data_IF_285880223811
#
_entry.id   IF_285880223811
#
_cell.length_a   1.000
_cell.length_b   1.000
_cell.length_c   1.000
_cell.angle_alpha   90.00
_cell.angle_beta   90.00
_cell.angle_gamma   90.00
#
_symmetry.space_group_name_H-M   'P 1'
#
loop_
_entity.id
_entity.type
_entity.pdbx_description
1 polymer ?
#
# COMPACT_ATOMS: atom_id res chain seq x y z
N UNK A 1 3.28 3.82 -9.75
CA UNK A 1 4.26 3.87 -9.26
C UNK A 1 4.35 4.66 -7.59
N UNK A 2 5.64 4.28 -6.95
CA UNK A 2 5.91 5.16 -5.87
C UNK A 2 7.16 5.88 -6.23
N UNK A 3 7.07 7.05 -5.74
CA UNK A 3 7.60 8.05 -5.75
C UNK A 3 8.78 8.52 -4.54
N UNK A 4 10.04 7.71 -3.97
CA UNK A 4 10.14 8.55 -2.69
C UNK A 4 10.64 9.83 -2.11
N UNK A 5 9.71 10.76 -2.04
CA UNK A 5 10.57 12.26 -1.64
C UNK A 5 10.76 12.52 -0.22
N UNK A 6 11.25 11.13 0.61
CA UNK A 6 11.80 11.66 1.82
C UNK A 6 12.90 11.58 1.50
N UNK A 7 14.02 12.37 2.79
CA UNK A 7 14.78 12.05 3.06
C UNK A 7 16.02 11.24 3.23
N UNK A 8 15.47 9.55 3.21
CA UNK A 8 16.08 8.50 3.63
C UNK A 8 15.37 7.88 2.47
N UNK A 9 16.23 6.32 2.14
CA UNK A 9 15.80 5.21 1.45
C UNK A 9 14.71 4.59 2.47
N UNK A 10 13.88 3.92 1.69
CA UNK A 10 12.86 2.90 1.78
C UNK A 10 12.50 1.43 1.27
N UNK A 11 12.16 0.89 1.74
CA UNK A 11 11.86 -0.25 1.51
C UNK A 11 10.26 -0.44 0.90
N UNK A 12 10.01 -1.11 0.18
CA UNK A 12 8.07 -0.94 -0.16
C UNK A 12 7.95 -2.08 -0.15
N UNK A 13 8.29 -3.76 -0.22
CA UNK A 13 7.61 -4.72 -0.15
C UNK A 13 7.86 -5.27 0.92
N UNK A 14 8.75 -5.21 1.77
CA UNK A 14 9.08 -6.31 3.16
C UNK A 14 9.46 -5.40 4.68
N UNK A 15 9.62 -3.94 3.96
CA UNK A 15 9.54 -2.88 5.19
C UNK A 15 7.66 -1.97 5.19
N UNK A 16 7.70 -1.50 6.25
CA UNK A 16 6.37 -0.55 6.60
C UNK A 16 6.74 1.10 6.47
N UNK A 17 7.26 1.44 5.22
CA UNK A 17 6.98 2.99 5.29
C UNK A 17 5.57 3.14 4.51
N UNK A 18 5.08 2.46 3.77
CA UNK A 18 3.66 2.70 3.83
C UNK A 18 2.77 1.34 4.11
N UNK A 19 1.53 1.71 4.66
CA UNK A 19 0.16 1.14 4.66
C UNK A 19 -0.91 1.22 4.06
N UNK A 20 -1.07 0.17 3.48
CA UNK A 20 -1.97 0.31 2.75
C UNK A 20 -3.06 -0.67 2.87
N UNK A 21 -4.46 -0.26 2.85
CA UNK A 21 -5.42 -1.36 3.49
C UNK A 21 -6.59 -1.57 2.03
N UNK A 22 -7.16 -2.08 1.84
CA UNK A 22 -8.65 -2.07 1.06
C UNK A 22 -9.43 -2.66 2.40
N UNK A 23 -10.84 -2.17 1.57
CA UNK A 23 -12.33 -1.45 2.77
C UNK A 23 -13.48 -2.15 1.89
N UNK A 24 -14.47 -2.41 2.38
CA UNK A 24 -15.62 -3.15 1.70
C UNK A 24 -16.76 -2.33 2.24
N UNK A 25 -17.74 -2.15 1.50
CA UNK A 25 -18.99 -1.12 2.18
C UNK A 25 -19.61 -1.65 3.30
N UNK A 26 -19.20 -3.03 4.25
CA UNK A 26 -19.38 -3.15 5.69
C UNK A 26 -18.32 -2.55 6.53
N UNK A 27 -17.25 -1.61 6.15
CA UNK A 27 -16.20 -1.42 7.02
C UNK A 27 -15.16 -2.67 7.15
N UNK A 28 -15.00 -3.64 6.88
CA UNK A 28 -14.27 -5.07 6.36
C UNK A 28 -13.21 -4.36 6.24
N UNK A 29 -11.78 -4.43 6.90
CA UNK A 29 -10.41 -3.70 6.09
C UNK A 29 -9.53 -4.92 5.85
N UNK A 30 -9.09 -5.22 5.08
CA UNK A 30 -7.95 -6.27 4.33
C UNK A 30 -6.72 -5.71 4.51
N UNK A 31 -5.48 -6.52 5.10
CA UNK A 31 -4.30 -6.37 4.51
C UNK A 31 -3.49 -6.83 3.34
N UNK A 32 -3.02 -6.38 2.40
CA UNK A 32 -1.92 -6.52 1.12
C UNK A 32 -1.24 -7.79 1.68
N UNK A 33 -1.45 -9.06 0.82
CA UNK A 33 -0.61 -10.48 1.29
C UNK A 33 0.83 -10.05 1.59
N UNK A 34 1.62 -11.74 2.21
CA UNK A 34 3.04 -10.84 2.55
C UNK A 34 3.38 -11.03 0.97
N UNK A 35 4.88 -10.69 1.60
CA UNK A 35 5.97 -11.43 0.12
C UNK A 35 5.72 -10.75 -1.20
N UNK A 36 5.18 -9.29 -1.11
CA UNK A 36 5.01 -8.85 -2.60
C UNK A 36 6.11 -8.25 -3.28
N UNK A 37 6.97 -8.66 -2.64
CA UNK A 37 8.22 -8.61 -3.56
C UNK A 37 8.57 -10.02 -4.91
N UNK A 38 7.54 -11.23 -4.83
CA UNK A 38 7.45 -11.71 -5.62
C UNK A 38 6.25 -11.66 -6.80
N UNK A 39 5.70 -10.28 -6.51
CA UNK A 39 4.66 -10.08 -7.50
C UNK A 39 5.59 -9.68 -8.41
N UNK A 40 5.36 -9.96 -9.56
CA UNK A 40 6.07 -9.25 -11.23
C UNK A 40 6.33 -7.87 -10.98
N UNK A 41 7.21 -7.32 -11.37
CA UNK A 41 7.49 -6.21 -11.61
C UNK A 41 7.35 -4.96 -10.28
N UNK A 42 7.39 -5.91 -9.04
CA UNK A 42 7.46 -5.10 -7.60
C UNK A 42 9.14 -5.66 -6.94
N UNK A 43 9.35 -4.45 -6.62
CA UNK A 43 11.00 -4.59 -5.67
C UNK A 43 11.01 -5.30 -5.06
N UNK A 44 12.43 -6.63 -5.23
CA UNK A 44 12.71 -7.26 -4.01
C UNK A 44 12.77 -6.61 -2.94
N UNK A 45 12.32 -7.49 -1.96
CA UNK A 45 12.98 -7.77 -0.56
C UNK A 45 14.39 -6.59 -0.19
N UNK A 46 14.24 -5.85 0.56
CA UNK A 46 15.10 -4.93 1.23
C UNK A 46 16.10 -4.55 -0.23
N UNK A 47 15.43 -3.96 -1.29
CA UNK A 47 15.86 -3.64 -2.41
C UNK A 47 15.72 -1.96 -2.16
N UNK A 48 15.87 -1.39 -1.57
CA UNK A 48 15.63 0.49 -1.66
C UNK A 48 15.73 1.02 -2.16
N UNK A 49 14.43 2.17 -2.44
CA UNK A 49 14.18 2.94 -3.45
C UNK A 49 15.30 4.26 -2.66
N UNK A 50 15.63 4.74 -3.26
CA UNK A 50 16.48 6.33 -3.02
C UNK A 50 15.55 6.92 -3.33
N UNK A 51 15.81 7.98 -2.47
CA UNK A 51 15.39 9.67 -2.42
C UNK A 51 15.48 10.18 -4.05
N UNK A 52 13.72 10.89 -4.01
CA UNK A 52 13.99 11.07 -5.43
C UNK A 52 14.27 10.47 -6.96
N UNK A 53 13.59 8.82 -6.81
CA UNK A 53 13.05 7.62 -7.60
C UNK A 53 11.98 7.39 -7.55
N UNK A 54 11.50 6.54 -8.68
CA UNK A 54 10.55 6.23 -8.52
C UNK A 54 10.78 4.38 -9.15
N UNK A 55 9.31 4.11 -8.29
CA UNK A 55 9.86 2.29 -8.86
C UNK A 55 8.06 1.76 -9.40
N UNK A 56 7.62 1.27 -9.79
CA UNK A 56 6.52 0.33 -10.05
C UNK A 56 5.95 -0.25 -8.82
N UNK A 57 4.70 -0.41 -8.22
CA UNK A 57 4.45 -0.84 -6.90
C UNK A 57 2.86 -1.71 -7.24
N UNK A 58 2.64 -2.45 -6.58
CA UNK A 58 1.49 -3.63 -6.83
C UNK A 58 1.01 -3.70 -5.36
N UNK A 59 0.39 -3.76 -5.00
CA UNK A 59 -0.52 -4.21 -3.47
C UNK A 59 -1.56 -5.45 -4.27
N UNK A 60 -1.27 -6.56 -3.58
CA UNK A 60 -2.65 -7.57 -3.61
C UNK A 60 -2.93 -7.83 -2.64
N UNK A 61 -4.25 -8.03 -2.59
CA UNK A 61 -5.11 -8.33 -1.08
C UNK A 61 -5.88 -9.62 -1.52
N UNK A 62 -6.22 -10.52 -0.52
CA UNK A 62 -6.85 -11.42 -0.57
C UNK A 62 -7.90 -11.27 -0.13
N UNK A 63 -9.25 -11.34 -0.57
CA UNK A 63 -10.44 -10.70 -0.34
C UNK A 63 -11.46 -11.47 -0.33
N UNK A 64 -12.92 -11.87 0.65
CA UNK A 64 -13.59 -12.96 -0.05
C UNK A 64 -14.47 -12.61 -1.20
N UNK A 65 -14.59 -14.28 -1.80
CA UNK A 65 -14.86 -13.84 -3.38
C UNK A 65 -16.30 -13.19 -3.50
N UNK A 66 -17.50 -12.94 -2.57
CA UNK A 66 -18.34 -12.12 -2.48
C UNK A 66 -18.70 -10.37 -2.38
N UNK A 67 -16.56 -10.34 -1.69
CA UNK A 67 -16.92 -8.81 -0.74
C UNK A 67 -16.61 -8.10 -2.18
N UNK A 68 -17.45 -6.78 -2.05
CA UNK A 68 -17.41 -5.70 -3.07
C UNK A 68 -16.66 -4.80 -2.48
N UNK A 69 -15.06 -4.29 -3.08
CA UNK A 69 -14.50 -3.62 -2.70
C UNK A 69 -14.46 -2.36 -2.63
N UNK A 70 -14.75 -0.84 -1.58
CA UNK A 70 -15.40 0.24 -1.91
C UNK A 70 -14.16 1.18 -1.99
N UNK A 71 -13.22 0.95 -1.55
CA UNK A 71 -11.75 1.91 -1.71
C UNK A 71 -10.54 1.02 -1.04
N UNK A 72 -9.68 2.04 -0.80
CA UNK A 72 -8.24 1.83 -0.16
C UNK A 72 -8.37 3.30 1.15
N UNK A 73 -7.40 2.96 2.11
CA UNK A 73 -7.14 3.69 2.76
C UNK A 73 -5.73 3.55 2.57
N UNK A 74 -4.68 4.71 2.36
CA UNK A 74 -3.31 4.88 2.36
C UNK A 74 -2.47 5.82 3.47
N UNK A 75 -1.59 5.53 3.79
CA UNK A 75 -0.82 6.12 4.89
C UNK A 75 0.61 5.79 4.91
N UNK A 76 1.42 7.09 5.29
CA UNK A 76 2.45 7.34 4.62
C UNK A 76 3.02 7.05 6.51
N UNK A 77 3.65 5.86 6.51
CA UNK A 77 4.51 5.86 8.27
C UNK A 77 5.71 6.60 8.53
N UNK A 78 5.57 7.52 9.28
CA UNK A 78 6.59 8.12 10.19
C UNK A 78 7.09 7.54 11.21
N UNK A 79 8.47 6.24 11.08
CA UNK A 79 9.49 5.59 11.87
C UNK A 79 9.87 6.47 12.87
N UNK A 80 10.37 7.42 12.42
CA UNK A 80 11.01 8.74 13.31
C UNK A 80 10.23 9.10 14.82
N UNK A 81 8.73 8.82 14.13
CA UNK A 81 7.31 9.18 15.58
C UNK A 81 6.56 7.94 15.77
N UNK A 82 7.16 6.81 14.63
CA UNK A 82 5.90 5.65 15.06
C UNK A 82 4.70 5.85 14.85
N UNK A 83 4.47 6.85 13.85
CA UNK A 83 3.33 7.45 13.70
C UNK A 83 1.98 7.32 12.18
N UNK A 84 1.22 6.72 12.08
CA UNK A 84 0.68 7.17 10.33
C UNK A 84 -0.19 8.53 10.64
N UNK A 85 0.04 9.26 9.77
CA UNK A 85 -1.09 10.42 9.86
C UNK A 85 -2.26 9.63 9.30
N UNK A 86 -3.55 10.55 9.37
CA UNK A 86 -4.79 10.08 8.64
C UNK A 86 -4.66 9.41 7.49
N UNK A 87 -5.26 8.00 6.99
CA UNK A 87 -5.05 7.79 6.12
C UNK A 87 -5.88 8.05 4.66
N UNK A 88 -5.23 8.74 3.79
CA UNK A 88 -6.21 9.08 2.31
C UNK A 88 -6.89 7.78 1.94
N UNK A 89 -8.10 8.74 1.60
CA UNK A 89 -9.18 7.63 1.18
C UNK A 89 -8.88 7.85 -0.25
N UNK A 90 -9.32 6.45 -1.18
CA UNK A 90 -8.87 6.32 -2.44
C UNK A 90 -10.22 5.47 -2.72
N UNK A 91 -11.46 5.99 -3.20
CA UNK A 91 -12.65 5.44 -3.27
C UNK A 91 -12.48 4.66 -4.86
N UNK A 92 -12.43 3.71 -4.53
CA UNK A 92 -12.70 2.99 -5.78
C UNK A 92 -14.03 2.96 -7.01
N UNK A 93 -15.11 4.30 -6.51
CA UNK A 93 -15.94 4.64 -7.18
C UNK A 93 -16.52 3.22 -7.58
N UNK A 94 -17.62 2.31 -6.66
CA UNK A 94 -18.40 1.27 -6.28
C UNK A 94 -19.07 1.48 -7.76
N UNK A 95 -18.82 0.40 -8.61
CA UNK A 95 -19.97 0.31 -9.97
C UNK A 95 -21.35 1.25 -9.70
N UNK A 96 -21.24 2.11 -10.36
CA UNK A 96 -23.16 2.87 -10.36
C UNK A 96 -23.63 1.35 -11.23
N UNK A 97 -24.49 0.48 -10.73
CA UNK A 97 -25.66 -0.38 -11.13
C UNK A 97 -25.43 -0.79 -12.54
#
# INVERSE_FOLDING_TARGET
MVTNNAKAPIDLTCSFPIDIKVFNGSSQVYSPIESLYKIKDNPECNAQLQPGFESPMTWAFLVPAKSTIAGAAFSEVDFAVRSSPDPTIISFGAGLN
#
